data_IF_713703285576
#
_entry.id   IF_713703285576
#
_cell.length_a   1.000
_cell.length_b   1.000
_cell.length_c   1.000
_cell.angle_alpha   90.00
_cell.angle_beta   90.00
_cell.angle_gamma   90.00
#
_symmetry.space_group_name_H-M   'P 1'
#
loop_
_entity.id
_entity.type
_entity.pdbx_description
1 polymer ?
#
# COMPACT_ATOMS: atom_id res chain seq x y z
N UNK A 1 41.08 -46.20 -4.89
CA UNK A 1 41.54 -46.14 -3.38
C UNK A 1 40.01 -45.79 -2.62
N UNK A 2 39.22 -46.65 -2.58
CA UNK A 2 38.81 -46.82 -0.49
C UNK A 2 38.30 -45.89 -0.04
N UNK A 3 37.21 -46.33 1.05
CA UNK A 3 36.76 -47.29 1.46
C UNK A 3 35.06 -46.76 1.61
N UNK A 4 34.47 -47.60 1.51
CA UNK A 4 33.25 -48.67 2.48
C UNK A 4 31.91 -47.80 2.87
N UNK A 5 30.46 -48.39 2.27
CA UNK A 5 30.14 -49.47 2.73
C UNK A 5 28.90 -49.37 3.87
N UNK A 6 27.99 -48.86 4.08
CA UNK A 6 26.57 -50.62 4.53
C UNK A 6 25.05 -49.93 4.18
N UNK A 7 24.53 -50.76 4.24
CA UNK A 7 24.01 -52.23 4.07
C UNK A 7 22.42 -51.80 3.83
N UNK A 8 21.88 -52.80 3.28
CA UNK A 8 20.58 -53.64 2.97
C UNK A 8 19.54 -53.97 3.55
N UNK A 9 18.03 -53.69 3.27
CA UNK A 9 17.71 -55.41 3.18
C UNK A 9 15.98 -54.96 2.78
N UNK A 10 15.56 -55.88 2.11
CA UNK A 10 14.22 -56.14 1.43
C UNK A 10 13.75 -57.31 2.18
N UNK A 11 12.69 -57.66 1.94
CA UNK A 11 11.81 -58.79 2.22
C UNK A 11 10.45 -58.97 1.32
N UNK A 12 10.31 -60.07 0.70
CA UNK A 12 9.19 -60.33 -0.10
C UNK A 12 8.78 -61.76 0.12
N UNK A 13 7.33 -62.09 0.14
CA UNK A 13 6.93 -63.05 0.53
C UNK A 13 5.59 -63.04 -0.31
N UNK A 14 5.08 -64.19 -1.06
CA UNK A 14 3.52 -64.55 -1.92
C UNK A 14 3.02 -65.47 -1.40
N UNK A 15 1.74 -65.57 -2.10
CA UNK A 15 0.70 -66.44 -2.08
C UNK A 15 -0.98 -66.30 -3.00
N UNK A 16 -0.76 -66.27 -4.05
CA UNK A 16 -1.64 -66.54 -4.72
C UNK A 16 -3.46 -67.37 -4.76
N UNK A 17 -4.33 -66.53 -5.08
CA UNK A 17 -5.07 -66.88 -6.76
C UNK A 17 -6.21 -68.41 -6.29
N UNK A 18 -7.69 -67.80 -6.28
CA UNK A 18 -8.80 -68.29 -6.71
C UNK A 18 -9.79 -67.62 -7.22
N UNK A 19 -10.26 -67.90 -8.32
CA UNK A 19 -11.52 -66.96 -9.32
C UNK A 19 -13.07 -66.59 -8.78
N UNK A 20 -13.71 -66.06 -9.55
CA UNK A 20 -14.85 -66.25 -9.82
C UNK A 20 -16.58 -64.79 -9.76
N UNK A 21 -16.34 -64.28 -10.09
CA UNK A 21 -17.46 -63.77 -10.96
C UNK A 21 -18.80 -63.21 -10.84
N UNK A 22 -19.75 -62.33 -11.73
CA UNK A 22 -19.91 -61.07 -11.21
C UNK A 22 -21.43 -60.96 -11.35
N UNK A 23 -21.74 -59.60 -10.48
CA UNK A 23 -23.46 -59.35 -10.94
C UNK A 23 -23.65 -57.55 -10.18
N UNK A 24 -24.01 -56.70 -11.07
CA UNK A 24 -25.03 -55.92 -11.24
C UNK A 24 -25.20 -54.83 -10.71
N UNK A 25 -25.16 -53.70 -10.80
CA UNK A 25 -26.41 -52.53 -10.42
C UNK A 25 -26.37 -51.56 -9.42
N UNK A 26 -25.50 -50.89 -9.50
CA UNK A 26 -25.67 -49.40 -8.77
C UNK A 26 -26.06 -48.38 -9.39
N UNK A 27 -26.30 -47.38 -9.99
CA UNK A 27 -25.59 -46.05 -10.56
C UNK A 27 -25.77 -44.81 -8.97
N UNK A 28 -24.80 -44.61 -8.55
CA UNK A 28 -24.59 -43.50 -7.91
C UNK A 28 -24.97 -41.86 -8.50
N UNK A 29 -25.70 -41.23 -8.09
CA UNK A 29 -26.70 -40.06 -8.59
C UNK A 29 -25.26 -38.87 -8.66
N UNK A 30 -25.52 -37.79 -9.69
CA UNK A 30 -25.15 -36.39 -9.73
C UNK A 30 -25.17 -35.57 -8.39
N UNK A 31 -23.95 -34.96 -8.60
CA UNK A 31 -24.35 -34.11 -7.71
C UNK A 31 -23.47 -32.52 -8.06
N UNK A 32 -23.96 -32.49 -9.47
CA UNK A 32 -23.35 -31.18 -10.08
C UNK A 32 -23.69 -29.95 -9.30
N UNK A 33 -22.88 -29.72 -8.72
CA UNK A 33 -23.01 -28.27 -8.01
C UNK A 33 -22.67 -27.27 -9.17
N UNK A 34 -23.86 -26.99 -9.85
CA UNK A 34 -24.50 -25.76 -10.49
C UNK A 34 -24.30 -24.77 -9.69
N UNK A 35 -23.11 -23.85 -8.71
CA UNK A 35 -23.92 -22.66 -8.24
C UNK A 35 -23.80 -21.36 -9.31
N UNK A 36 -25.35 -21.32 -9.54
CA UNK A 36 -26.52 -20.29 -10.05
C UNK A 36 -25.69 -18.88 -9.79
N UNK A 37 -25.39 -18.25 -10.24
CA UNK A 37 -25.96 -16.43 -10.29
C UNK A 37 -27.26 -15.82 -9.79
N UNK A 38 -26.99 -15.71 -8.43
CA UNK A 38 -28.07 -15.29 -7.74
C UNK A 38 -28.02 -13.26 -7.55
N UNK A 39 -28.78 -12.92 -8.77
CA UNK A 39 -29.15 -11.61 -8.58
C UNK A 39 -30.73 -11.40 -8.33
N UNK A 40 -30.65 -10.80 -7.07
CA UNK A 40 -32.04 -10.15 -6.96
C UNK A 40 -32.08 -9.14 -5.70
N UNK A 41 -32.35 -7.82 -6.01
CA UNK A 41 -33.08 -7.17 -5.76
C UNK A 41 -33.71 -6.43 -4.35
N UNK A 42 -33.73 -5.30 -4.48
CA UNK A 42 -33.95 -4.00 -3.57
C UNK A 42 -35.28 -3.43 -4.29
N UNK A 43 -35.95 -3.12 -3.24
CA UNK A 43 -36.83 -1.54 -3.27
C UNK A 43 -36.69 -1.05 -2.20
N UNK A 44 -36.08 0.44 -1.97
CA UNK A 44 -36.50 1.43 -1.77
C UNK A 44 -37.96 1.99 -0.54
N UNK A 45 -37.84 3.16 -0.25
CA UNK A 45 -38.20 4.47 -0.33
C UNK A 45 -38.90 4.74 1.36
N UNK A 46 -39.34 5.71 2.27
CA UNK A 46 -38.45 7.22 2.57
C UNK A 46 -38.59 7.27 3.84
N UNK A 47 -38.54 8.88 3.72
CA UNK A 47 -38.39 9.39 5.00
C UNK A 47 -39.84 10.48 5.18
N UNK A 48 -40.32 11.01 6.53
CA UNK A 48 -40.93 11.46 7.40
C UNK A 48 -41.08 12.10 8.61
N UNK A 49 -40.44 13.65 8.84
CA UNK A 49 -40.22 14.49 9.73
C UNK A 49 -41.75 14.38 10.65
N UNK A 50 -42.34 14.53 11.97
CA UNK A 50 -42.94 15.46 12.68
C UNK A 50 -42.38 15.82 13.94
N UNK A 51 -42.30 17.25 13.92
CA UNK A 51 -41.91 18.43 15.03
C UNK A 51 -42.60 17.81 16.57
N UNK A 52 -42.73 18.24 17.28
CA UNK A 52 -42.69 19.05 18.28
C UNK A 52 -42.09 19.95 19.32
N UNK A 53 -42.61 20.91 19.83
CA UNK A 53 -41.58 21.90 20.74
C UNK A 53 -42.10 21.98 22.16
N UNK A 54 -41.68 22.48 22.98
CA UNK A 54 -42.01 23.68 23.76
C UNK A 54 -40.86 23.58 24.52
N UNK A 55 -40.78 24.86 25.05
CA UNK A 55 -40.38 26.29 25.85
C UNK A 55 -39.73 26.26 27.44
N UNK A 56 -39.27 26.96 27.54
CA UNK A 56 -38.94 27.63 29.01
C UNK A 56 -37.49 28.37 29.33
N UNK A 57 -37.31 29.45 28.72
CA UNK A 57 -36.58 30.93 29.86
C UNK A 57 -35.24 30.73 30.65
N UNK A 58 -34.63 32.39 30.79
CA UNK A 58 -33.54 31.75 30.96
C UNK A 58 -32.92 32.34 32.35
N UNK A 59 -31.89 31.77 33.04
CA UNK A 59 -31.47 32.41 34.42
C UNK A 59 -30.08 32.67 34.68
N UNK A 60 -30.02 33.65 35.03
CA UNK A 60 -28.38 34.00 35.50
C UNK A 60 -27.23 33.45 35.98
N UNK A 61 -26.17 33.00 36.21
CA UNK A 61 -25.19 32.85 36.44
C UNK A 61 -23.67 32.92 36.02
N UNK A 62 -22.70 33.20 36.98
CA UNK A 62 -22.27 34.46 37.91
C UNK A 62 -20.89 35.08 37.75
N UNK A 63 -20.32 36.19 38.38
CA UNK A 63 -19.26 36.65 38.66
C UNK A 63 -17.99 35.80 38.29
N UNK A 64 -17.23 35.17 37.05
CA UNK A 64 -15.74 34.07 37.05
C UNK A 64 -14.86 34.50 38.35
N UNK A 65 -14.50 33.71 39.29
CA UNK A 65 -13.41 33.78 40.02
C UNK A 65 -12.31 33.93 39.31
N UNK A 66 -11.22 35.00 39.91
CA UNK A 66 -10.18 34.66 38.81
C UNK A 66 -9.01 33.78 39.18
N UNK A 67 -8.85 32.84 38.69
CA UNK A 67 -8.08 31.70 38.39
C UNK A 67 -6.56 32.19 38.31
N UNK A 68 -5.16 31.42 39.13
CA UNK A 68 -4.17 31.98 38.83
C UNK A 68 -3.32 31.53 37.34
N UNK A 69 -4.49 30.94 36.61
CA UNK A 69 -3.61 30.87 35.04
C UNK A 69 -3.22 32.17 34.13
N UNK A 70 -3.71 33.21 34.50
CA UNK A 70 -3.48 34.39 34.03
C UNK A 70 -1.80 34.35 34.45
N UNK A 71 -1.71 34.63 35.23
CA UNK A 71 0.03 34.76 35.87
C UNK A 71 1.04 34.25 35.20
N UNK A 72 0.44 32.84 34.90
CA UNK A 72 1.73 31.53 34.07
C UNK A 72 1.34 32.22 32.67
N UNK A 73 0.69 32.71 32.22
CA UNK A 73 0.74 33.19 30.68
C UNK A 73 1.70 34.48 30.29
N UNK A 74 1.68 35.28 31.38
CA UNK A 74 2.85 36.92 31.35
C UNK A 74 3.69 36.52 31.77
N UNK A 75 4.17 35.17 32.33
CA UNK A 75 5.76 34.68 32.26
C UNK A 75 6.57 33.91 31.87
N UNK A 76 5.33 33.90 30.15
CA UNK A 76 6.27 33.29 29.00
C UNK A 76 7.19 34.21 28.41
N UNK A 77 8.24 33.77 27.40
CA UNK A 77 9.27 34.54 26.86
C UNK A 77 8.24 35.89 25.98
N UNK A 78 9.28 36.62 26.00
CA UNK A 78 8.61 37.55 24.83
C UNK A 78 8.39 37.51 23.28
N UNK A 79 7.22 38.39 23.12
CA UNK A 79 7.53 38.71 21.29
C UNK A 79 9.04 39.13 21.22
N UNK A 80 9.41 39.95 22.00
CA UNK A 80 10.87 40.22 21.35
C UNK A 80 12.04 39.18 21.73
N UNK A 81 11.53 37.83 22.57
CA UNK A 81 12.88 37.01 23.20
C UNK A 81 12.37 35.86 21.94
N UNK A 82 11.28 35.66 21.01
CA UNK A 82 11.42 34.83 19.96
C UNK A 82 11.73 35.59 18.74
N UNK A 83 11.56 36.86 18.65
CA UNK A 83 12.13 37.64 17.22
C UNK A 83 14.08 37.88 17.51
N UNK A 84 14.13 38.10 18.68
CA UNK A 84 15.50 38.18 19.08
C UNK A 84 17.28 37.17 18.75
N UNK A 85 16.24 36.26 18.18
CA UNK A 85 17.27 34.58 17.77
C UNK A 85 17.99 34.67 19.57
N UNK A 86 17.24 34.39 20.51
CA UNK A 86 17.89 34.35 21.52
C UNK A 86 19.16 33.42 21.99
N UNK A 87 20.06 33.78 21.83
CA UNK A 87 21.50 33.46 22.20
C UNK A 87 21.86 33.19 23.69
N UNK A 88 22.31 31.65 24.14
CA UNK A 88 22.51 31.63 25.25
C UNK A 88 21.78 30.28 25.92
N UNK A 89 21.76 29.13 25.36
CA UNK A 89 21.79 27.87 25.87
C UNK A 89 22.00 26.79 24.92
N UNK A 90 23.03 26.46 25.25
CA UNK A 90 23.82 24.92 24.40
C UNK A 90 22.86 24.09 23.14
N UNK A 91 22.48 24.91 21.94
CA UNK A 91 21.66 23.84 21.10
C UNK A 91 22.54 24.10 19.90
N UNK A 92 23.53 24.64 19.48
CA UNK A 92 24.41 24.46 18.67
C UNK A 92 25.65 23.79 18.37
N UNK A 93 25.92 22.93 19.07
CA UNK A 93 26.42 21.31 19.15
C UNK A 93 26.09 20.53 18.21
N UNK A 94 26.33 19.77 17.30
CA UNK A 94 26.07 19.02 16.59
C UNK A 94 25.84 18.11 17.20
N UNK A 95 24.43 17.51 17.50
CA UNK A 95 24.17 15.99 18.35
C UNK A 95 25.20 14.95 17.59
N UNK A 96 26.31 14.40 18.20
CA UNK A 96 26.66 13.15 18.22
C UNK A 96 25.61 12.43 17.53
N UNK A 97 26.33 11.81 16.38
CA UNK A 97 25.25 10.92 15.51
C UNK A 97 24.33 9.70 16.56
N UNK A 98 25.19 9.21 17.47
CA UNK A 98 23.88 8.25 18.28
C UNK A 98 23.27 8.66 19.02
N UNK A 99 23.08 10.16 19.28
CA UNK A 99 21.90 10.76 20.52
C UNK A 99 20.87 11.05 19.41
N UNK A 100 21.43 11.51 17.43
CA UNK A 100 20.45 11.56 17.12
C UNK A 100 19.58 10.30 16.35
N UNK A 101 20.02 9.16 16.55
CA UNK A 101 19.21 8.21 16.32
C UNK A 101 18.65 7.76 17.37
N UNK A 102 18.65 8.03 18.93
CA UNK A 102 17.80 7.94 19.77
C UNK A 102 16.44 8.79 19.48
N UNK A 103 15.03 7.80 19.91
CA UNK A 103 13.63 7.77 19.60
C UNK A 103 13.03 9.35 20.83
N UNK A 104 13.47 10.58 19.91
CA UNK A 104 13.08 11.15 20.97
C UNK A 104 11.72 11.09 21.56
N UNK A 105 11.74 10.80 23.28
CA UNK A 105 10.77 10.85 24.16
C UNK A 105 10.62 11.87 24.62
N UNK A 106 8.96 12.11 25.06
CA UNK A 106 8.34 13.09 25.96
C UNK A 106 8.03 12.25 27.16
N UNK A 107 7.57 12.89 28.26
CA UNK A 107 6.52 12.58 29.24
C UNK A 107 5.58 13.47 29.24
N UNK A 108 4.28 12.93 29.11
CA UNK A 108 3.27 13.75 28.67
C UNK A 108 2.06 13.29 30.19
N UNK A 109 1.11 13.90 30.54
CA UNK A 109 0.02 13.76 31.62
C UNK A 109 0.20 14.03 32.79
N UNK A 110 -0.90 14.77 33.61
CA UNK A 110 -0.75 14.83 34.70
C UNK A 110 0.25 14.39 35.87
N UNK A 111 0.52 15.30 36.72
CA UNK A 111 1.56 15.12 37.64
C UNK A 111 0.72 13.91 38.31
N UNK A 112 2.01 12.48 38.39
CA UNK A 112 1.79 11.56 38.84
C UNK A 112 1.54 10.28 38.11
N UNK A 113 0.50 10.82 36.64
CA UNK A 113 0.76 9.96 36.04
C UNK A 113 1.47 9.84 34.50
N UNK A 114 2.46 10.83 34.05
CA UNK A 114 3.39 10.77 33.22
C UNK A 114 3.41 9.66 32.38
N UNK A 115 3.30 9.66 31.17
CA UNK A 115 3.37 8.50 30.44
C UNK A 115 4.69 8.82 29.07
N UNK A 116 5.67 7.91 29.23
CA UNK A 116 6.60 8.52 27.87
C UNK A 116 5.86 8.18 26.54
N UNK A 117 5.96 9.24 25.65
CA UNK A 117 5.62 8.77 24.47
C UNK A 117 6.83 9.16 22.98
N UNK A 118 6.87 8.66 22.59
CA UNK A 118 7.96 8.84 21.03
C UNK A 118 7.56 9.77 20.53
N UNK A 119 8.23 10.46 20.09
CA UNK A 119 7.65 11.88 19.33
C UNK A 119 7.54 11.74 17.85
N UNK A 120 7.06 12.20 17.18
CA UNK A 120 7.42 12.15 16.16
C UNK A 120 8.34 13.14 15.54
N UNK A 121 9.31 12.81 14.55
CA UNK A 121 10.06 13.25 13.87
C UNK A 121 9.82 14.43 13.46
N UNK A 122 10.31 16.04 13.24
CA UNK A 122 9.94 17.50 12.36
C UNK A 122 9.64 16.54 10.48
N UNK A 123 10.16 15.82 9.98
CA UNK A 123 10.44 15.34 8.65
C UNK A 123 9.38 14.26 8.30
N UNK A 124 8.30 14.04 9.43
CA UNK A 124 7.29 13.05 9.10
C UNK A 124 6.25 13.54 9.42
N UNK A 125 5.85 14.74 9.95
CA UNK A 125 4.97 15.88 10.15
C UNK A 125 4.12 15.88 8.95
N UNK A 126 2.78 15.81 8.68
CA UNK A 126 2.23 16.99 7.13
C UNK A 126 1.19 17.42 7.96
N UNK A 127 0.97 18.23 6.90
CA UNK A 127 -0.72 19.09 7.45
C UNK A 127 -1.72 18.50 6.91
N UNK A 128 -2.31 19.06 8.00
CA UNK A 128 -3.96 18.56 8.28
C UNK A 128 -4.95 19.00 6.62
N UNK A 129 -5.76 17.60 6.53
CA UNK A 129 -6.50 17.86 5.45
C UNK A 129 -7.60 18.63 5.12
N UNK A 130 -7.83 20.08 4.85
CA UNK A 130 -9.12 21.02 4.70
C UNK A 130 -8.84 21.06 3.15
N UNK A 131 -8.36 20.76 2.12
CA UNK A 131 -9.01 21.41 0.55
C UNK A 131 -10.29 21.06 0.59
N UNK A 132 -11.14 22.02 -0.53
CA UNK A 132 -12.01 21.91 -1.18
C UNK A 132 -12.34 20.45 -2.27
N UNK A 133 -11.34 20.31 -2.89
CA UNK A 133 -10.86 19.19 -3.19
C UNK A 133 -10.96 17.72 -2.64
N UNK A 134 -10.27 17.97 -1.59
CA UNK A 134 -10.49 16.43 -0.62
C UNK A 134 -11.98 16.12 -0.03
N UNK A 135 -12.77 17.10 -0.26
CA UNK A 135 -14.39 17.29 0.25
C UNK A 135 -14.74 16.48 -1.07
N UNK A 136 -14.87 16.95 -2.11
CA UNK A 136 -14.50 16.27 -3.83
C UNK A 136 -14.73 15.07 -3.72
N UNK A 137 -13.80 14.83 -3.67
CA UNK A 137 -13.04 12.80 -4.00
C UNK A 137 -13.97 12.02 -2.92
N UNK A 138 -13.98 12.38 -1.77
CA UNK A 138 -14.57 12.25 -0.34
C UNK A 138 -15.90 11.60 -0.65
N UNK A 139 -16.91 12.80 -1.23
CA UNK A 139 -18.27 12.73 -1.83
C UNK A 139 -17.57 11.79 -2.86
N UNK A 140 -17.68 12.35 -4.20
CA UNK A 140 -17.51 10.98 -5.09
C UNK A 140 -17.26 9.64 -4.65
N UNK A 141 -16.68 9.09 -3.78
CA UNK A 141 -16.36 7.96 -3.56
C UNK A 141 -17.73 7.85 -2.58
N UNK A 142 -18.27 7.67 -1.32
CA UNK A 142 -19.18 7.69 -1.13
C UNK A 142 -20.67 7.55 -2.06
N UNK A 143 -20.78 8.44 -3.24
CA UNK A 143 -21.78 7.60 -3.78
C UNK A 143 -21.27 7.02 -4.71
N UNK A 144 -19.80 6.14 -4.90
CA UNK A 144 -20.51 4.94 -5.79
C UNK A 144 -19.99 3.69 -4.70
N UNK A 145 -19.91 3.82 -3.56
CA UNK A 145 -19.99 2.61 -3.03
C UNK A 145 -18.74 2.78 -3.05
N UNK A 146 -17.35 3.34 -3.05
CA UNK A 146 -16.10 2.62 -3.33
C UNK A 146 -15.25 2.78 -2.21
N UNK A 147 -14.16 2.37 -1.38
CA UNK A 147 -13.28 2.26 -0.40
C UNK A 147 -11.72 2.63 -1.10
N UNK A 148 -11.00 3.23 -0.09
CA UNK A 148 -9.41 4.22 -0.35
C UNK A 148 -8.83 3.33 0.59
N UNK A 149 -7.52 3.11 0.50
CA UNK A 149 -6.68 2.80 1.24
C UNK A 149 -6.31 3.50 1.63
N UNK A 150 -6.34 4.87 1.08
CA UNK A 150 -5.64 6.09 2.11
C UNK A 150 -6.48 6.61 3.39
N UNK A 151 -8.14 6.58 3.14
CA UNK A 151 -8.88 5.99 4.34
C UNK A 151 -8.25 5.34 5.65
N UNK A 152 -8.62 4.22 5.52
CA UNK A 152 -8.78 2.46 5.74
C UNK A 152 -7.30 2.57 6.58
N UNK A 153 -6.48 2.77 5.79
CA UNK A 153 -4.89 2.78 5.82
C UNK A 153 -3.92 3.77 6.61
N UNK A 154 -4.96 4.87 7.26
CA UNK A 154 -5.09 6.04 7.76
C UNK A 154 -3.54 7.19 7.33
N UNK A 155 -3.39 6.62 5.76
CA UNK A 155 -2.27 7.32 4.98
C UNK A 155 -2.29 9.05 5.51
N UNK A 156 -0.59 9.12 6.06
CA UNK A 156 -0.30 10.44 6.12
C UNK A 156 -0.03 11.81 5.13
N UNK A 157 -0.29 10.92 3.69
CA UNK A 157 -0.23 12.08 2.83
C UNK A 157 -1.82 11.92 1.86
N UNK A 158 -2.44 11.92 2.68
CA UNK A 158 -4.15 12.08 2.03
C UNK A 158 -4.52 13.15 1.51
N UNK A 159 -3.67 14.52 1.91
CA UNK A 159 -3.93 15.86 1.99
C UNK A 159 -2.62 16.13 0.92
N UNK A 160 -2.14 15.54 0.46
CA UNK A 160 -0.58 15.96 -0.64
C UNK A 160 -1.67 14.92 -1.99
N UNK A 161 -1.91 14.21 -1.53
CA UNK A 161 -2.55 13.04 -2.84
C UNK A 161 -3.73 13.81 -3.06
N UNK A 162 -4.68 13.87 -2.53
CA UNK A 162 -6.49 14.24 -3.12
C UNK A 162 -6.28 15.90 -3.19
N UNK A 163 -5.48 16.84 -2.43
CA UNK A 163 -5.44 18.30 -2.29
C UNK A 163 -4.62 18.95 -3.04
N UNK A 164 -4.06 17.86 -4.74
CA UNK A 164 -3.20 19.12 -5.45
C UNK A 164 -4.34 20.53 -6.23
N UNK A 165 -3.54 21.50 -6.79
CA UNK A 165 -3.94 22.52 -6.90
C UNK A 165 -4.10 22.32 -8.63
N UNK A 166 -3.89 21.45 -8.72
CA UNK A 166 -3.93 21.29 -10.55
C UNK A 166 -4.89 19.74 -10.40
N UNK A 167 -5.75 19.76 -11.00
CA UNK A 167 -6.70 18.70 -11.67
C UNK A 167 -5.48 16.91 -11.75
N UNK A 168 -4.84 17.35 -12.62
CA UNK A 168 -3.59 16.57 -13.00
C UNK A 168 -2.46 16.20 -11.98
N UNK A 169 -2.28 16.63 -10.80
CA UNK A 169 -1.75 16.35 -9.56
C UNK A 169 -2.45 15.52 -9.03
N UNK A 170 -3.73 15.06 -8.80
CA UNK A 170 -4.53 14.19 -7.64
C UNK A 170 -4.33 12.40 -8.40
N UNK A 171 -3.80 12.03 -6.42
CA UNK A 171 -3.84 10.55 -7.12
C UNK A 171 -4.40 10.33 -6.10
N UNK A 172 -5.40 8.93 -6.47
CA UNK A 172 -5.98 8.09 -5.64
C UNK A 172 -6.24 6.77 -5.82
N UNK A 173 -6.30 6.28 -4.43
CA UNK A 173 -5.82 4.82 -4.67
C UNK A 173 -6.94 4.04 -3.88
N UNK A 174 -7.82 3.45 -5.52
CA UNK A 174 -8.72 2.79 -5.22
C UNK A 174 -8.44 1.16 -4.37
N UNK A 175 -9.36 0.87 -3.40
CA UNK A 175 -9.63 -0.33 -2.80
C UNK A 175 -10.33 -1.15 -2.86
N UNK A 176 -10.24 -2.15 -3.94
CA UNK A 176 -11.39 -3.20 -4.52
C UNK A 176 -11.01 -4.29 -3.47
N UNK A 177 -12.54 -4.53 -3.72
CA UNK A 177 -13.06 -6.08 -2.55
C UNK A 177 -13.53 -5.31 -1.18
N UNK A 178 -13.96 -4.62 -0.90
CA UNK A 178 -14.26 -4.17 0.30
C UNK A 178 -13.21 -3.29 1.16
N UNK A 179 -13.37 -2.85 2.69
CA UNK A 179 -12.17 -2.91 3.30
C UNK A 179 -12.14 -3.35 4.62
N UNK A 180 -12.11 -5.04 4.40
CA UNK A 180 -12.04 -5.92 5.45
C UNK A 180 -11.47 -7.00 4.59
N UNK A 181 -10.44 -7.34 5.15
CA UNK A 181 -9.02 -8.19 4.85
C UNK A 181 -9.53 -9.54 5.45
N UNK A 182 -8.68 -10.59 4.73
CA UNK A 182 -8.95 -12.07 5.21
C UNK A 182 -7.85 -12.26 5.76
N UNK A 183 -6.48 -11.47 6.01
CA UNK A 183 -5.13 -11.33 6.81
C UNK A 183 -5.10 -10.43 7.71
N UNK A 184 -4.22 -10.66 8.63
CA UNK A 184 -3.80 -9.51 9.69
C UNK A 184 -2.20 -9.35 9.44
N UNK A 185 -1.60 -8.55 9.07
CA UNK A 185 -0.83 -8.13 8.35
C UNK A 185 -0.41 -7.34 9.58
N UNK A 186 0.83 -7.17 10.54
CA UNK A 186 1.08 -6.58 11.54
C UNK A 186 1.35 -5.48 11.60
N UNK A 187 1.35 -4.45 10.74
CA UNK A 187 1.76 -3.22 10.49
C UNK A 187 0.51 -2.61 9.42
N UNK A 188 -0.49 -2.97 9.43
CA UNK A 188 -1.62 -2.88 8.41
C UNK A 188 -2.92 -2.43 8.83
N UNK A 189 -3.56 -1.50 8.99
CA UNK A 189 -4.51 -1.31 10.01
C UNK A 189 -6.02 -1.11 9.51
N UNK A 190 -6.23 -1.82 7.91
CA UNK A 190 -7.50 -2.58 7.48
C UNK A 190 -8.14 -3.18 8.39
N UNK A 191 -9.59 -3.42 8.15
CA UNK A 191 -10.19 -4.60 9.22
C UNK A 191 -9.99 -5.68 8.86
N UNK A 192 -10.08 -6.69 9.66
CA UNK A 192 -10.12 -7.95 9.43
C UNK A 192 -11.02 -9.19 9.68
N UNK A 193 -11.40 -9.98 8.91
CA UNK A 193 -12.48 -11.07 9.34
C UNK A 193 -12.22 -11.79 8.11
N UNK A 194 -12.30 -13.20 8.92
CA UNK A 194 -12.25 -14.45 8.45
C UNK A 194 -13.47 -14.52 7.61
N UNK A 195 -14.99 -13.94 7.59
CA UNK A 195 -15.65 -13.72 6.91
C UNK A 195 -16.01 -12.26 6.45
N UNK A 196 -15.38 -11.88 5.38
CA UNK A 196 -15.68 -10.66 5.21
C UNK A 196 -17.35 -10.70 4.08
N UNK A 197 -17.93 -9.53 3.81
CA UNK A 197 -19.19 -9.11 2.96
C UNK A 197 -18.71 -9.98 1.52
N UNK A 198 -19.64 -10.33 0.96
CA UNK A 198 -19.43 -10.84 -0.46
C UNK A 198 -19.33 -9.80 -1.14
N UNK A 199 -18.38 -9.92 -2.25
CA UNK A 199 -18.13 -9.26 -3.49
C UNK A 199 -19.55 -8.35 -4.27
N UNK A 200 -19.09 -6.82 -4.20
CA UNK A 200 -19.99 -6.30 -5.00
C UNK A 200 -20.21 -6.25 -6.77
N UNK A 201 -21.08 -6.95 -6.88
CA UNK A 201 -20.42 -7.50 -8.19
C UNK A 201 -20.59 -6.38 -9.41
N UNK A 202 -20.92 -4.90 -9.25
CA UNK A 202 -21.17 -3.44 -9.79
C UNK A 202 -19.96 -3.15 -9.25
N UNK A 203 -18.94 -3.38 -8.49
CA UNK A 203 -17.71 -3.07 -7.98
C UNK A 203 -16.75 -2.32 -9.30
N UNK A 204 -16.64 -3.23 -10.13
CA UNK A 204 -16.10 -3.26 -11.34
C UNK A 204 -16.09 -1.94 -12.14
N UNK A 205 -17.66 -2.12 -12.40
CA UNK A 205 -18.27 -1.04 -13.28
C UNK A 205 -18.44 0.60 -12.59
N UNK A 206 -19.00 0.61 -11.02
CA UNK A 206 -18.50 2.00 -10.45
C UNK A 206 -17.21 1.95 -10.52
N UNK A 207 -16.10 1.57 -10.45
CA UNK A 207 -14.92 1.93 -10.15
C UNK A 207 -14.37 2.24 -11.73
N UNK A 208 -15.05 1.94 -12.98
CA UNK A 208 -14.33 2.44 -14.13
C UNK A 208 -15.25 3.76 -14.46
N UNK A 209 -16.69 4.10 -13.77
CA UNK A 209 -17.26 5.30 -14.13
C UNK A 209 -16.66 6.21 -13.06
N UNK A 210 -16.23 6.21 -11.71
CA UNK A 210 -15.39 6.76 -11.29
C UNK A 210 -13.87 7.40 -11.40
N UNK A 211 -13.29 6.47 -12.53
CA UNK A 211 -12.06 6.86 -12.61
C UNK A 211 -12.21 7.39 -13.73
N UNK A 212 -13.23 7.42 -15.13
CA UNK A 212 -13.34 8.32 -15.92
C UNK A 212 -13.99 9.33 -15.74
N UNK A 213 -14.54 9.76 -14.47
CA UNK A 213 -15.15 11.04 -14.26
C UNK A 213 -14.08 12.05 -13.36
N UNK A 214 -13.10 11.22 -12.88
CA UNK A 214 -11.97 12.22 -12.13
C UNK A 214 -10.95 12.56 -13.45
N UNK A 215 -10.69 12.14 -14.14
CA UNK A 215 -9.94 12.38 -15.18
C UNK A 215 -8.46 12.39 -14.71
N UNK A 216 -8.19 11.82 -13.67
CA UNK A 216 -6.38 11.05 -13.48
C UNK A 216 -5.96 10.68 -14.47
N UNK A 217 -4.50 11.19 -15.28
CA UNK A 217 -3.59 10.47 -15.79
C UNK A 217 -3.07 9.02 -15.59
N UNK A 218 -2.97 9.05 -13.95
CA UNK A 218 -2.61 7.42 -13.73
C UNK A 218 -3.05 7.19 -12.02
N UNK A 219 -3.43 6.13 -12.14
CA UNK A 219 -4.44 5.16 -11.22
C UNK A 219 -4.12 4.18 -10.26
N UNK A 220 -4.34 4.18 -8.98
CA UNK A 220 -3.54 3.17 -8.72
C UNK A 220 -4.78 2.21 -7.73
N UNK A 221 -4.68 1.07 -8.28
CA UNK A 221 -5.44 0.30 -7.50
C UNK A 221 -5.49 -0.88 -6.53
N UNK A 222 -5.93 -1.26 -5.28
CA UNK A 222 -5.02 -2.11 -4.63
C UNK A 222 -6.33 -2.97 -4.26
N UNK A 223 -6.38 -4.11 -3.55
CA UNK A 223 -7.46 -4.76 -3.09
C UNK A 223 -7.01 -5.23 -1.76
N UNK A 224 -8.30 -6.01 -1.05
CA UNK A 224 -7.48 -6.75 0.22
C UNK A 224 -6.90 -8.32 -0.42
N UNK A 225 -6.93 -8.87 0.62
CA UNK A 225 -6.69 -10.54 0.53
C UNK A 225 -8.37 -11.02 0.76
N UNK A 226 -8.59 -11.91 -0.56
CA UNK A 226 -9.89 -12.07 -0.29
C UNK A 226 -9.59 -14.17 -0.26
N UNK A 227 -9.24 -14.47 0.70
CA UNK A 227 -8.51 -16.18 0.80
C UNK A 227 -9.72 -16.99 0.93
N UNK A 228 -11.19 -16.07 1.59
CA UNK A 228 -12.55 -16.76 1.47
C UNK A 228 -13.00 -16.88 -0.13
N UNK A 229 -12.47 -16.63 -1.33
CA UNK A 229 -12.60 -16.69 -2.66
C UNK A 229 -11.63 -17.63 -3.41
N UNK A 230 -12.55 -18.89 -4.03
CA UNK A 230 -11.53 -20.11 -4.82
C UNK A 230 -10.36 -19.16 -5.89
N UNK A 231 -10.55 -17.89 -6.31
CA UNK A 231 -9.45 -17.40 -7.30
C UNK A 231 -8.66 -16.12 -6.41
N UNK A 232 -9.05 -15.60 -4.81
CA UNK A 232 -8.39 -14.53 -4.29
C UNK A 232 -9.17 -13.69 -4.29
N UNK A 233 -10.10 -13.50 -5.74
CA UNK A 233 -10.31 -12.05 -6.12
C UNK A 233 -9.81 -11.45 -7.40
N UNK A 234 -8.89 -12.21 -7.92
CA UNK A 234 -8.09 -12.38 -9.21
C UNK A 234 -9.31 -11.91 -10.18
N UNK A 235 -10.22 -12.64 -10.70
CA UNK A 235 -10.82 -12.23 -11.93
C UNK A 235 -11.97 -10.89 -11.09
N UNK A 236 -12.01 -10.51 -10.29
CA UNK A 236 -12.62 -9.23 -9.67
C UNK A 236 -11.66 -8.44 -10.37
N UNK A 237 -10.41 -8.43 -9.70
CA UNK A 237 -9.31 -7.62 -10.22
C UNK A 237 -9.52 -7.05 -11.50
N UNK A 238 -8.91 -8.19 -12.27
CA UNK A 238 -8.73 -8.48 -13.91
C UNK A 238 -10.44 -7.79 -14.41
N UNK A 239 -11.24 -8.35 -14.09
CA UNK A 239 -12.35 -7.68 -14.87
C UNK A 239 -12.68 -6.03 -14.52
N UNK A 240 -11.98 -5.26 -13.25
CA UNK A 240 -11.69 -3.77 -12.88
C UNK A 240 -11.31 -3.49 -14.40
N UNK A 241 -10.02 -3.77 -14.07
CA UNK A 241 -8.63 -3.41 -14.84
C UNK A 241 -9.38 -3.62 -16.67
N UNK A 242 -10.04 -4.27 -17.47
CA UNK A 242 -10.32 -4.20 -18.09
C UNK A 242 -11.66 -3.23 -18.42
N UNK A 243 -12.74 -3.14 -17.40
CA UNK A 243 -13.67 -2.09 -17.48
C UNK A 243 -12.88 -0.61 -17.99
N UNK A 244 -12.06 -0.47 -16.51
CA UNK A 244 -11.46 0.71 -16.76
C UNK A 244 -10.82 1.20 -17.96
N UNK A 245 -10.30 0.26 -18.39
CA UNK A 245 -9.33 0.40 -20.29
C UNK A 245 -10.55 0.36 -20.95
N UNK A 246 -11.91 0.11 -21.30
CA UNK A 246 -12.60 0.08 -21.86
C UNK A 246 -13.34 1.36 -21.89
N UNK A 247 -13.49 2.03 -20.43
CA UNK A 247 -14.11 3.47 -20.30
C UNK A 247 -13.24 4.57 -20.51
N UNK A 248 -12.22 4.57 -19.83
CA UNK A 248 -10.84 5.62 -19.83
C UNK A 248 -9.37 4.65 -20.52
N UNK A 249 -9.49 4.24 -21.91
CA UNK A 249 -8.02 4.00 -22.38
C UNK A 249 -6.76 4.36 -22.24
N UNK A 250 -6.59 5.83 -22.21
CA UNK A 250 -5.97 6.69 -21.58
C UNK A 250 -5.04 6.74 -20.41
N UNK A 251 -6.28 6.03 -19.21
CA UNK A 251 -5.44 6.31 -17.81
C UNK A 251 -4.48 5.28 -17.38
N UNK A 252 -3.31 5.92 -16.78
CA UNK A 252 -2.44 4.68 -16.40
C UNK A 252 -2.60 3.78 -15.62
N UNK A 253 -2.61 2.33 -15.76
CA UNK A 253 -3.39 2.01 -14.29
C UNK A 253 -1.80 1.32 -13.75
N UNK A 254 -2.18 1.06 -12.36
CA UNK A 254 -1.14 0.58 -11.67
C UNK A 254 -2.05 -0.70 -10.32
N UNK A 255 -1.70 -1.63 -10.66
CA UNK A 255 -2.55 -2.61 -10.01
C UNK A 255 -1.79 -3.46 -8.30
N UNK A 256 -1.71 -2.91 -7.31
CA UNK A 256 -0.92 -3.13 -6.35
C UNK A 256 -1.95 -4.43 -5.87
N UNK A 257 -0.94 -5.49 -6.11
CA UNK A 257 -2.33 -6.74 -5.47
C UNK A 257 -1.57 -7.74 -4.80
N UNK A 258 -2.66 -8.30 -3.84
CA UNK A 258 -2.31 -9.48 -3.02
C UNK A 258 -1.38 -10.87 -3.81
N UNK A 259 -0.94 -11.60 -2.71
CA UNK A 259 -0.27 -12.84 -3.62
C UNK A 259 -0.91 -14.23 -3.78
N UNK A 260 -1.96 -13.93 -4.22
CA UNK A 260 -3.40 -14.75 -4.37
C UNK A 260 -3.15 -16.43 -3.80
N UNK A 261 -2.97 -16.51 -2.46
CA UNK A 261 -2.03 -17.66 -2.05
C UNK A 261 -0.97 -18.25 -2.31
N UNK A 262 -0.52 -17.69 -3.51
CA UNK A 262 0.43 -18.69 -4.12
C UNK A 262 0.10 -19.14 -5.69
N UNK A 263 -1.36 -18.86 -6.19
CA UNK A 263 -1.89 -19.03 -7.26
C UNK A 263 -1.23 -18.60 -8.01
N UNK A 264 -0.90 -18.75 -9.23
CA UNK A 264 0.72 -18.16 -10.41
C UNK A 264 -0.43 -18.27 -11.75
N UNK A 265 -1.38 -19.14 -11.83
CA UNK A 265 -2.34 -18.59 -12.86
C UNK A 265 -3.11 -17.39 -12.53
N UNK A 266 -3.40 -17.16 -11.08
CA UNK A 266 -4.46 -15.91 -10.58
C UNK A 266 -3.25 -14.56 -10.95
N UNK A 267 -2.23 -14.62 -10.72
CA UNK A 267 -1.00 -13.75 -10.59
C UNK A 267 -1.31 -13.38 -12.32
N UNK A 268 -0.80 -14.36 -13.24
CA UNK A 268 -1.05 -14.42 -14.61
C UNK A 268 -2.19 -13.71 -15.21
N UNK A 269 -3.15 -13.96 -14.80
CA UNK A 269 -4.48 -13.88 -15.38
C UNK A 269 -4.63 -12.19 -15.27
N UNK A 270 -4.26 -11.39 -13.92
CA UNK A 270 -4.54 -10.39 -13.36
C UNK A 270 -3.17 -9.65 -14.69
N UNK A 271 -1.97 -9.60 -14.50
CA UNK A 271 -0.68 -9.58 -15.13
C UNK A 271 -0.91 -8.87 -16.73
N UNK A 272 -2.20 -10.06 -16.83
CA UNK A 272 -2.75 -9.88 -18.79
C UNK A 272 -4.05 -9.44 -18.85
N UNK A 273 -4.58 -8.56 -18.01
CA UNK A 273 -5.59 -7.48 -17.89
C UNK A 273 -5.82 -6.57 -18.45
N UNK A 274 -4.42 -6.04 -19.23
CA UNK A 274 -4.42 -4.88 -19.63
C UNK A 274 -4.01 -3.79 -19.15
N UNK A 275 -3.47 -3.94 -17.64
CA UNK A 275 -2.75 -2.93 -16.66
C UNK A 275 -1.16 -2.30 -17.07
N UNK A 276 -1.10 -1.25 -16.77
CA UNK A 276 0.38 -0.94 -17.12
C UNK A 276 1.73 -1.11 -16.07
N UNK A 277 1.37 -1.20 -14.76
CA UNK A 277 2.07 -1.73 -13.78
C UNK A 277 1.61 -2.97 -12.81
N UNK A 278 2.62 -3.81 -12.76
CA UNK A 278 1.83 -5.02 -11.57
C UNK A 278 2.45 -4.84 -10.65
N UNK A 279 2.08 -4.08 -9.10
CA UNK A 279 2.57 -4.40 -8.23
C UNK A 279 2.28 -5.06 -7.13
N UNK A 280 3.45 -5.60 -6.31
CA UNK A 280 3.29 -6.66 -5.32
C UNK A 280 4.38 -6.36 -4.24
N UNK A 281 3.77 -5.55 -3.22
CA UNK A 281 4.92 -5.73 -2.00
C UNK A 281 5.60 -6.83 -1.44
N UNK A 282 6.68 -6.66 -1.44
CA UNK A 282 7.72 -7.18 -0.04
C UNK A 282 7.16 -7.12 1.17
N UNK A 283 7.49 -5.63 1.47
CA UNK A 283 6.96 -5.08 2.42
C UNK A 283 8.16 -4.81 3.72
N UNK A 284 8.80 -5.98 3.40
CA UNK A 284 10.43 -5.48 4.60
C UNK A 284 11.56 -7.12 4.44
N UNK A 285 12.50 -7.10 5.02
CA UNK A 285 13.27 -8.18 4.68
C UNK A 285 12.82 -9.54 5.03
N UNK A 286 13.65 -10.47 4.27
CA UNK A 286 12.87 -12.15 4.24
C UNK A 286 13.69 -12.55 5.89
N UNK A 287 13.56 -12.05 6.66
CA UNK A 287 13.74 -12.24 8.04
C UNK A 287 13.30 -11.53 9.51
N UNK A 288 12.28 -10.71 8.79
CA UNK A 288 11.28 -9.74 9.59
C UNK A 288 9.75 -10.03 8.74
N UNK A 289 10.10 -10.52 8.05
CA UNK A 289 8.17 -10.82 7.09
C UNK A 289 7.62 -11.56 8.08
N UNK A 290 7.93 -13.08 8.80
CA UNK A 290 6.91 -13.61 9.67
C UNK A 290 6.34 -12.98 11.04
N UNK A 291 7.39 -11.50 11.50
CA UNK A 291 6.84 -11.16 12.34
C UNK A 291 5.88 -9.81 12.17
N UNK A 292 5.88 -9.39 10.89
CA UNK A 292 5.69 -7.66 9.50
C UNK A 292 4.49 -8.23 9.04
N UNK A 293 4.11 -9.55 8.36
CA UNK A 293 3.20 -10.13 7.44
C UNK A 293 2.79 -11.32 8.26
N UNK A 294 0.91 -11.25 7.76
CA UNK A 294 0.11 -12.74 7.90
C UNK A 294 1.32 -13.82 7.68
N UNK A 295 0.81 -14.70 8.14
CA UNK A 295 1.87 -16.12 7.99
C UNK A 295 1.55 -16.57 6.91
N UNK A 296 1.16 -16.16 6.02
CA UNK A 296 0.10 -16.56 4.36
C UNK A 296 1.20 -16.30 3.23
N UNK A 297 1.60 -14.74 3.92
CA UNK A 297 2.30 -14.34 3.14
C UNK A 297 4.00 -14.09 3.58
N UNK A 298 5.12 -15.27 2.46
CA UNK A 298 5.89 -15.55 2.50
C UNK A 298 6.86 -14.51 1.65
N UNK A 299 8.16 -14.13 2.27
CA UNK A 299 8.87 -13.72 1.15
C UNK A 299 9.21 -14.26 -0.46
N UNK A 300 9.28 -15.22 0.19
CA UNK A 300 9.54 -16.34 -1.67
C UNK A 300 8.09 -16.21 -2.06
N UNK A 301 6.52 -16.30 -1.95
CA UNK A 301 5.65 -16.08 -2.43
C UNK A 301 5.88 -15.16 -3.14
N UNK A 302 6.07 -14.20 -2.46
CA UNK A 302 5.79 -12.61 -3.13
C UNK A 302 7.15 -12.59 -4.41
N UNK A 303 8.27 -13.12 -4.19
CA UNK A 303 8.95 -13.32 -4.98
C UNK A 303 8.33 -13.87 -6.45
N UNK A 304 7.88 -15.10 -6.01
CA UNK A 304 7.41 -15.39 -7.32
C UNK A 304 6.13 -15.24 -7.64
N UNK A 305 5.34 -14.34 -7.52
CA UNK A 305 4.26 -13.50 -7.75
C UNK A 305 4.95 -12.18 -8.56
N UNK A 306 5.73 -11.87 -8.03
CA UNK A 306 6.60 -10.49 -9.43
C UNK A 306 7.11 -11.00 -10.63
N UNK A 307 7.96 -12.66 -9.74
CA UNK A 307 8.45 -13.16 -11.12
C UNK A 307 7.42 -13.70 -12.08
N UNK A 308 6.56 -13.92 -11.33
CA UNK A 308 5.30 -14.63 -12.74
C UNK A 308 4.29 -13.67 -13.35
N UNK A 309 4.44 -12.59 -12.44
CA UNK A 309 3.89 -11.67 -13.22
C UNK A 309 4.81 -10.92 -14.82
N UNK A 310 6.33 -10.66 -14.26
CA UNK A 310 7.04 -10.59 -15.30
C UNK A 310 7.50 -11.88 -16.43
N UNK A 311 7.00 -13.00 -16.21
CA UNK A 311 7.34 -14.09 -17.10
C UNK A 311 5.98 -13.80 -17.70
N UNK A 312 4.41 -13.61 -17.35
CA UNK A 312 3.36 -13.63 -18.13
C UNK A 312 3.27 -12.60 -19.14
N UNK A 313 3.68 -11.29 -19.19
CA UNK A 313 3.97 -10.46 -19.83
C UNK A 313 5.27 -9.76 -19.74
N UNK A 314 6.30 -9.83 -20.55
CA UNK A 314 8.12 -9.56 -20.07
C UNK A 314 8.16 -7.69 -19.98
N UNK A 315 7.10 -7.43 -21.32
CA UNK A 315 6.74 -5.56 -20.96
C UNK A 315 6.39 -4.95 -20.04
N UNK A 316 5.79 -5.75 -19.24
CA UNK A 316 4.86 -5.13 -17.96
C UNK A 316 5.80 -4.54 -17.24
N UNK A 317 5.30 -3.59 -16.74
CA UNK A 317 6.90 -2.74 -15.44
C UNK A 317 5.89 -3.71 -13.84
N UNK A 318 6.94 -4.03 -13.72
CA UNK A 318 6.59 -4.72 -11.90
C UNK A 318 7.26 -3.89 -11.03
N UNK A 319 6.73 -3.76 -9.84
CA UNK A 319 7.00 -2.89 -9.23
C UNK A 319 7.24 -3.83 -7.44
N UNK A 320 7.35 -2.91 -6.59
CA UNK A 320 7.41 -3.46 -4.99
C UNK A 320 7.84 -2.52 -4.03
N UNK A 321 7.66 -2.48 -2.88
CA UNK A 321 7.93 -2.06 -1.89
C UNK A 321 8.34 -2.07 -0.59
N UNK A 322 9.37 -1.75 0.03
CA UNK A 322 9.89 -2.22 1.24
C UNK A 322 9.73 -0.81 1.99
N UNK A 323 9.37 -0.82 3.89
CA UNK A 323 9.13 0.34 4.40
C UNK A 323 10.26 -0.26 5.53
N UNK A 324 10.91 0.62 5.90
CA UNK A 324 11.96 0.74 6.96
C UNK A 324 11.96 0.95 8.32
N UNK A 325 12.49 0.99 9.20
CA UNK A 325 12.50 1.13 10.34
C UNK A 325 11.21 0.24 11.17
N UNK A 326 11.71 -1.39 11.17
CA UNK A 326 11.00 -2.23 10.91
C UNK A 326 11.69 -3.49 12.05
N UNK A 327 13.36 -2.92 12.21
CA UNK A 327 14.29 -3.90 12.55
C UNK A 327 15.14 -4.10 11.63
N UNK A 328 14.96 -4.42 10.51
CA UNK A 328 15.70 -4.31 9.23
C UNK A 328 17.68 -3.96 9.28
N UNK A 329 18.25 -4.37 9.05
CA UNK A 329 19.44 -4.08 8.80
C UNK A 329 20.12 -4.28 6.72
N UNK A 330 21.60 -3.47 6.72
CA UNK A 330 21.74 -2.79 5.55
C UNK A 330 21.81 -4.13 5.00
N UNK A 331 22.52 -4.79 5.87
CA UNK A 331 22.96 -6.34 5.03
C UNK A 331 21.85 -7.01 4.74
N UNK A 332 20.82 -7.00 5.39
CA UNK A 332 19.21 -7.75 5.15
C UNK A 332 18.85 -7.14 3.66
N UNK A 333 18.70 -5.40 3.76
CA UNK A 333 18.06 -4.52 2.41
C UNK A 333 19.34 -5.23 1.11
N UNK A 334 19.84 -4.93 1.63
CA UNK A 334 21.20 -5.70 0.16
C UNK A 334 20.39 -7.16 -0.13
N UNK A 335 20.50 -7.91 0.50
CA UNK A 335 20.29 -9.23 0.23
C UNK A 335 18.57 -9.38 -0.51
N UNK A 336 17.52 -8.43 -0.02
CA UNK A 336 16.54 -8.23 -0.31
C UNK A 336 16.57 -7.45 -1.96
N UNK A 337 17.05 -6.54 -2.13
CA UNK A 337 17.19 -6.27 -3.15
C UNK A 337 17.81 -6.67 -4.27
N UNK A 338 19.50 -7.56 -3.96
CA UNK A 338 19.68 -8.62 -4.65
C UNK A 338 18.52 -9.50 -5.28
N UNK A 339 17.69 -10.23 -4.96
CA UNK A 339 16.64 -10.92 -4.57
C UNK A 339 15.75 -10.74 -5.64
N UNK A 340 15.47 -9.21 -5.77
CA UNK A 340 14.56 -8.59 -6.42
C UNK A 340 14.92 -8.24 -7.93
N UNK A 341 15.99 -8.32 -7.87
CA UNK A 341 17.04 -7.70 -9.37
C UNK A 341 16.73 -9.42 -9.77
N UNK A 342 17.00 -10.25 -9.01
CA UNK A 342 17.27 -11.54 -9.63
C UNK A 342 15.80 -12.88 -10.44
N UNK A 343 14.88 -11.66 -9.87
CA UNK A 343 13.16 -11.57 -10.62
C UNK A 343 13.15 -10.44 -11.24
N UNK A 344 13.77 -9.74 -11.98
CA UNK A 344 13.55 -9.01 -12.87
C UNK A 344 12.60 -7.43 -11.87
N UNK A 345 12.24 -7.45 -10.94
CA UNK A 345 11.55 -5.96 -10.44
C UNK A 345 12.32 -5.38 -10.62
N UNK A 346 11.27 -4.35 -11.68
CA UNK A 346 11.95 -2.65 -12.37
C UNK A 346 11.53 -1.75 -11.37
N UNK A 347 10.39 -1.44 -10.38
CA UNK A 347 10.87 -0.30 -9.78
C UNK A 347 10.36 -0.58 -8.16
N UNK A 348 11.46 -0.14 -7.32
CA UNK A 348 11.51 -0.67 -5.90
C UNK A 348 10.89 1.05 -5.25
N UNK A 349 10.39 0.94 -3.99
CA UNK A 349 10.14 1.64 -3.13
C UNK A 349 10.40 1.92 -2.03
N UNK A 350 11.13 2.71 -1.15
CA UNK A 350 11.31 2.75 0.31
C UNK A 350 10.99 3.83 0.83
N UNK A 351 9.96 3.46 1.80
CA UNK A 351 9.05 4.55 3.37
C UNK A 351 9.15 4.25 4.53
N UNK A 352 9.22 4.74 4.93
CA UNK A 352 9.06 5.22 6.86
C UNK A 352 7.61 4.03 6.68
N UNK A 353 7.99 3.20 7.99
CA UNK A 353 7.09 2.36 8.51
C UNK A 353 6.28 3.43 9.18
N UNK A 354 5.17 3.52 9.28
CA UNK A 354 4.17 4.62 10.34
C UNK A 354 2.69 3.96 10.89
N UNK A 355 3.22 3.65 12.20
CA UNK A 355 2.43 2.56 12.92
C UNK A 355 1.04 3.34 12.93
N UNK A 356 0.37 2.85 12.70
CA UNK A 356 -1.21 3.32 12.70
C UNK A 356 -1.67 3.22 13.40
N UNK A 357 -1.62 2.23 14.79
CA UNK A 357 -2.39 2.70 15.80
C UNK A 357 -1.68 1.61 17.30
N UNK A 358 -1.95 1.87 18.24
CA UNK A 358 -1.21 1.57 19.01
C UNK A 358 -0.99 0.22 19.44
N UNK A 359 -2.18 -0.71 18.59
CA UNK A 359 -2.37 -1.90 18.56
C UNK A 359 -1.66 -2.35 17.63
N UNK A 360 -1.03 -1.55 16.55
CA UNK A 360 -0.12 -2.47 15.50
C UNK A 360 1.68 -2.57 16.26
N UNK A 361 2.21 -3.28 15.46
CA UNK A 361 3.63 -3.03 15.67
C UNK A 361 4.51 -2.04 16.38
N UNK A 362 5.63 -1.65 17.09
CA UNK A 362 6.29 -0.73 17.37
C UNK A 362 7.06 -0.24 16.00
N UNK A 363 7.18 1.40 15.99
CA UNK A 363 8.04 1.30 14.90
C UNK A 363 9.50 1.38 15.75
N UNK A 364 10.58 0.59 15.25
CA UNK A 364 11.79 0.46 15.72
C UNK A 364 12.53 1.40 15.52
N UNK A 365 12.65 2.16 14.48
CA UNK A 365 13.69 3.17 14.39
C UNK A 365 12.62 4.21 13.30
N UNK A 366 12.96 5.47 13.84
CA UNK A 366 12.93 6.57 12.51
C UNK A 366 14.23 6.92 11.68
N UNK A 367 13.84 6.12 10.25
CA UNK A 367 14.74 6.68 9.60
C UNK A 367 15.14 7.83 8.75
N UNK A 368 16.20 8.32 8.63
CA UNK A 368 16.40 9.70 7.93
C UNK A 368 16.19 9.89 7.04
N UNK A 369 16.27 11.42 6.35
CA UNK A 369 15.86 11.67 5.20
C UNK A 369 17.29 11.12 4.28
N UNK A 370 18.54 11.22 4.52
CA UNK A 370 19.80 10.93 3.74
C UNK A 370 20.10 9.46 3.84
N UNK A 371 19.51 8.31 4.99
CA UNK A 371 19.59 6.85 4.79
C UNK A 371 18.67 6.86 3.42
N UNK A 372 17.62 7.40 3.56
CA UNK A 372 16.45 7.05 2.22
C UNK A 372 16.87 7.82 0.75
N UNK A 373 18.10 8.63 0.84
CA UNK A 373 18.39 9.04 -0.07
C UNK A 373 20.02 8.12 -0.86
N UNK A 374 20.10 7.52 0.08
CA UNK A 374 21.89 6.76 -0.06
C UNK A 374 20.37 5.23 -0.55
N UNK A 375 19.53 4.88 -0.35
CA UNK A 375 19.05 3.50 -1.06
C UNK A 375 18.84 3.79 -2.07
N UNK A 376 17.58 5.25 -2.51
CA UNK A 376 17.92 5.47 -3.98
C UNK A 376 18.96 5.57 -4.87
N UNK A 377 19.65 5.64 -4.58
CA UNK A 377 21.31 6.04 -5.37
C UNK A 377 21.65 4.21 -5.39
N UNK A 378 22.02 3.68 -4.49
CA UNK A 378 21.99 1.80 -4.71
C UNK A 378 21.19 1.40 -5.32
N UNK A 379 20.02 1.47 -5.26
CA UNK A 379 18.74 0.96 -5.75
C UNK A 379 19.05 1.07 -7.36
N UNK A 380 19.42 2.36 -7.95
CA UNK A 380 19.60 2.98 -9.18
C UNK A 380 20.80 2.25 -9.70
N UNK A 381 21.91 2.41 -9.08
CA UNK A 381 23.45 1.70 -9.34
C UNK A 381 23.27 0.12 -9.34
N UNK A 382 22.19 -0.64 -8.66
CA UNK A 382 21.64 -2.09 -8.78
C UNK A 382 20.87 -2.75 -10.30
N UNK A 383 20.66 -1.51 -10.65
CA UNK A 383 19.78 -1.39 -12.08
C UNK A 383 18.15 -1.35 -12.22
N UNK A 384 17.83 -0.84 -10.95
CA UNK A 384 16.08 -0.61 -11.27
C UNK A 384 15.96 0.29 -12.16
N UNK A 385 14.88 0.01 -12.73
CA UNK A 385 14.19 1.03 -13.55
C UNK A 385 13.99 2.37 -13.12
N UNK A 386 13.45 2.59 -11.97
CA UNK A 386 13.58 3.54 -11.22
C UNK A 386 13.45 3.30 -9.16
N UNK A 387 13.72 4.10 -8.89
CA UNK A 387 13.45 4.33 -7.22
C UNK A 387 12.61 5.42 -6.84
N UNK A 388 11.78 5.12 -5.84
CA UNK A 388 11.67 6.53 -4.88
C UNK A 388 11.57 6.00 -3.49
N UNK A 389 12.06 6.87 -3.30
CA UNK A 389 12.33 6.93 -1.95
C UNK A 389 12.77 7.92 -0.68
N UNK A 390 12.04 7.53 -0.02
CA UNK A 390 11.77 8.72 1.22
C UNK A 390 10.73 8.43 2.91
N UNK A 391 10.42 8.98 3.16
CA UNK A 391 10.54 9.12 4.68
C UNK A 391 8.47 8.94 4.68
N UNK A 392 7.88 9.55 3.62
CA UNK A 392 6.76 9.92 3.51
C UNK A 392 6.50 8.86 2.30
N UNK A 393 7.56 8.36 1.65
CA UNK A 393 7.08 7.68 0.43
C UNK A 393 6.31 6.07 0.71
N UNK A 394 5.41 6.01 0.18
CA UNK A 394 4.40 5.12 -0.15
C UNK A 394 4.31 4.43 -1.27
N UNK A 395 4.41 3.22 -1.31
CA UNK A 395 3.56 2.32 -2.86
C UNK A 395 2.87 3.05 -3.84
N UNK A 396 1.70 3.81 -3.07
CA UNK A 396 1.07 4.68 -4.69
C UNK A 396 0.98 6.02 -4.32
N UNK A 397 2.61 6.11 -3.58
CA UNK A 397 2.54 7.93 -3.58
C UNK A 397 3.49 8.40 -4.76
N UNK A 398 3.06 9.45 -5.40
CA UNK A 398 2.99 10.22 -6.42
C UNK A 398 5.13 9.88 -7.06
N UNK A 399 5.62 9.97 -6.32
CA UNK A 399 6.63 10.06 -6.77
C UNK A 399 7.36 9.35 -8.18
N UNK A 400 6.61 7.97 -9.06
CA UNK A 400 7.04 7.30 -9.98
C UNK A 400 6.10 7.55 -11.18
N UNK A 401 5.09 8.38 -10.92
CA UNK A 401 3.84 8.79 -12.07
C UNK A 401 4.91 9.41 -13.40
N UNK A 402 5.18 10.33 -13.00
CA UNK A 402 5.78 11.47 -14.20
C UNK A 402 6.90 10.36 -14.90
N UNK A 403 7.82 9.84 -14.28
CA UNK A 403 9.15 8.56 -14.72
C UNK A 403 8.44 7.11 -15.30
N UNK A 404 7.55 7.01 -14.73
CA UNK A 404 6.68 5.92 -15.53
C UNK A 404 5.70 5.99 -16.64
N UNK A 405 5.20 6.81 -16.63
CA UNK A 405 4.45 7.77 -17.80
C UNK A 405 5.21 8.06 -18.99
N UNK A 406 6.48 8.47 -18.67
CA UNK A 406 7.63 8.66 -19.86
C UNK A 406 7.95 7.61 -20.47
N UNK A 407 8.88 6.58 -19.20
CA UNK A 407 8.90 4.79 -19.77
C UNK A 407 8.48 4.15 -20.61
N UNK A 408 6.57 4.29 -20.30
CA UNK A 408 5.46 3.52 -20.74
C UNK A 408 5.41 4.35 -22.93
N UNK A 409 5.40 5.90 -22.41
CA UNK A 409 5.23 6.36 -23.73
C UNK A 409 6.47 6.35 -24.81
N UNK A 410 7.66 6.48 -23.90
CA UNK A 410 8.88 5.57 -24.91
C UNK A 410 8.81 4.53 -25.68
N UNK A 411 7.97 3.47 -24.59
CA UNK A 411 8.09 2.23 -25.15
C UNK A 411 7.13 1.80 -25.89
N UNK A 412 6.06 3.14 -26.01
CA UNK A 412 4.80 2.89 -26.74
C UNK A 412 5.28 3.31 -28.22
N UNK A 413 6.19 4.51 -27.97
CA UNK A 413 6.65 5.41 -29.55
C UNK A 413 7.74 4.31 -30.26
N UNK A 414 8.53 3.76 -29.41
CA UNK A 414 9.37 2.90 -29.83
C UNK A 414 8.92 1.57 -31.04
N UNK A 415 7.97 1.14 -30.34
CA UNK A 415 6.48 0.12 -31.03
C UNK A 415 6.18 1.02 -32.33
N UNK A 416 5.87 1.91 -32.45
CA UNK A 416 5.55 2.60 -33.63
C UNK A 416 5.93 3.30 -34.78
N UNK A 417 7.21 3.88 -34.22
CA UNK A 417 8.62 3.81 -34.79
C UNK A 417 9.10 2.75 -35.45
N UNK A 418 9.13 1.72 -35.34
CA UNK A 418 10.14 0.49 -35.43
C UNK A 418 10.81 0.16 -36.86
N UNK A 419 10.62 1.26 -37.37
CA UNK A 419 12.08 1.41 -38.55
C UNK A 419 12.47 2.61 -38.49
N UNK A 420 14.37 2.60 -37.72
CA UNK A 420 15.22 3.61 -37.76
C UNK A 420 15.70 4.01 -36.25
N UNK A 421 17.13 2.98 -35.87
CA UNK A 421 17.94 2.93 -34.75
C UNK A 421 17.99 4.40 -34.43
N UNK A 422 18.26 5.11 -33.49
CA UNK A 422 18.93 5.85 -33.04
C UNK A 422 19.37 5.73 -30.83
N UNK A 423 20.37 5.30 -30.53
CA UNK A 423 20.58 5.49 -29.05
C UNK A 423 20.31 6.76 -28.37
N UNK A 424 19.47 7.27 -27.86
CA UNK A 424 19.14 7.83 -27.38
C UNK A 424 20.17 7.66 -25.47
N UNK A 425 21.29 8.57 -25.63
CA UNK A 425 22.22 8.45 -24.09
C UNK A 425 21.14 8.77 -22.71
N UNK A 426 21.91 8.77 -21.81
CA UNK A 426 21.46 8.45 -19.68
C UNK A 426 21.06 9.49 -20.03
N UNK A 427 22.19 10.65 -20.40
CA UNK A 427 22.10 12.15 -19.58
C UNK A 427 21.06 12.81 -19.80
N UNK A 428 20.15 12.93 -21.11
CA UNK A 428 18.69 13.80 -21.12
C UNK A 428 17.97 13.45 -20.38
N UNK A 429 17.92 12.64 -19.09
CA UNK A 429 16.97 12.02 -18.80
C UNK A 429 16.98 12.70 -17.34
N UNK A 430 17.96 13.35 -16.71
CA UNK A 430 18.07 13.90 -15.41
C UNK A 430 18.31 15.43 -15.03
N UNK A 431 17.53 15.87 -16.72
CA UNK A 431 17.38 17.24 -16.69
C UNK A 431 16.30 17.63 -16.48
N UNK A 432 15.05 16.62 -16.73
CA UNK A 432 13.66 16.84 -16.62
C UNK A 432 13.11 16.75 -15.55
N UNK A 433 13.47 16.12 -14.54
CA UNK A 433 13.27 15.74 -13.02
C UNK A 433 13.95 16.81 -12.03
N UNK A 434 14.75 17.62 -12.12
CA UNK A 434 15.08 18.53 -11.44
C UNK A 434 14.50 19.98 -11.78
N UNK A 435 13.10 19.96 -12.76
CA UNK A 435 12.73 21.74 -13.22
C UNK A 435 11.36 21.63 -12.05
N UNK A 436 11.44 21.32 -11.23
CA UNK A 436 10.29 21.35 -10.18
C UNK A 436 9.83 21.86 -8.81
N UNK A 437 10.87 23.41 -9.15
CA UNK A 437 11.20 24.04 -7.49
C UNK A 437 11.11 25.30 -8.08
N UNK A 438 9.88 25.68 -8.39
CA UNK A 438 9.61 27.73 -8.89
C UNK A 438 8.81 28.01 -7.97
N UNK A 439 9.07 28.61 -6.97
CA UNK A 439 8.21 29.35 -5.90
C UNK A 439 7.66 28.24 -4.76
#
# INVERSE_FOLDING_TARGET
MVASARGLRTLHSAHSSISALPASTVPRLQLAVSRCYATTTSPDCPITNSSNSSNSTPTLTPKQRITAFKDKLNAGPSFSDFVSGGGASNDSVPLDPTEAYSLKTALVGPPGKKKQIIRLPSWLKTPIPDSPNFRRIKSDLRGLNLHTVCEEARCPNISDCWGGSSKSAATATIMLMGDTCTRGCRFCSVKTSRTPPPLDPHEPENTAEALSRWGLGYVVMTSVDRDDLADGGARHVAETVRKVKQKAPNILLECLTGDYAGDLEMVALVATSGLDVFAHNVETVEALTPFVRDRRATFQQSLRVLKAAKEAKPELITKTSIMLGLGETEAQLWETLKALRAVDVDVVTFGQYMRPTKRHMAVHEYVRPDVFDSWKERALEMGFLYCASGPLVRSSYKAGEAFIENVLKKRRGEGADGSGGSSTRREDVERLVAGGVVR
#
